data_IF_309364046730
#
_entry.id   IF_309364046730
#
_cell.length_a   1.000
_cell.length_b   1.000
_cell.length_c   1.000
_cell.angle_alpha   90.00
_cell.angle_beta   90.00
_cell.angle_gamma   90.00
#
_symmetry.space_group_name_H-M   'P 1'
#
loop_
_entity.id
_entity.type
_entity.pdbx_description
1 polymer ?
#
# COMPACT_ATOMS: atom_id res chain seq x y z
N UNK A 1 24.38 -13.49 6.23
CA UNK A 1 23.45 -12.55 6.30
C UNK A 1 22.13 -13.70 5.71
N UNK A 2 21.41 -14.36 6.84
CA UNK A 2 19.88 -14.82 6.29
C UNK A 2 19.39 -13.86 5.45
N UNK A 3 19.06 -14.30 3.88
CA UNK A 3 17.79 -13.83 2.77
C UNK A 3 16.65 -13.76 3.67
N UNK A 4 16.35 -13.28 4.28
CA UNK A 4 14.70 -13.43 4.68
C UNK A 4 13.78 -12.42 3.60
N UNK A 5 13.58 -13.35 2.64
CA UNK A 5 13.02 -13.43 1.48
C UNK A 5 11.55 -12.01 1.73
N UNK A 6 11.01 -11.81 1.29
CA UNK A 6 9.74 -10.52 1.33
C UNK A 6 8.72 -12.30 1.56
N UNK A 7 7.83 -12.46 2.05
CA UNK A 7 6.78 -13.56 2.51
C UNK A 7 5.52 -12.49 1.79
N UNK A 8 5.02 -13.02 0.82
CA UNK A 8 3.95 -12.32 0.94
C UNK A 8 2.13 -12.97 1.57
N UNK A 9 1.55 -11.99 1.88
CA UNK A 9 0.35 -12.66 2.67
C UNK A 9 -0.64 -13.08 1.96
N UNK A 10 -1.05 -14.26 1.79
CA UNK A 10 -2.29 -14.48 0.92
C UNK A 10 -3.76 -13.90 0.81
N UNK A 11 -3.97 -13.34 2.19
CA UNK A 11 -4.94 -12.77 1.70
C UNK A 11 -4.77 -11.84 1.30
N UNK A 12 -4.28 -10.86 1.70
CA UNK A 12 -4.01 -9.44 0.89
C UNK A 12 -3.52 -9.51 -0.29
N UNK A 13 -3.06 -10.48 -0.85
CA UNK A 13 -2.40 -10.80 -2.33
C UNK A 13 -3.58 -10.91 -3.14
N UNK A 14 -5.28 -11.57 -2.70
CA UNK A 14 -6.11 -11.92 -3.15
C UNK A 14 -7.31 -11.02 -2.99
N UNK A 15 -6.99 -10.40 -2.09
CA UNK A 15 -7.41 -8.80 -1.91
C UNK A 15 -7.83 -8.11 -2.73
N UNK A 16 -6.01 -7.58 -2.86
CA UNK A 16 -5.87 -6.64 -3.89
C UNK A 16 -5.88 -7.33 -5.04
N UNK A 17 -5.99 -8.25 -5.50
CA UNK A 17 -5.54 -8.73 -6.75
C UNK A 17 -7.21 -8.66 -7.41
N UNK A 18 -8.70 -9.19 -6.60
CA UNK A 18 -9.71 -9.37 -6.80
C UNK A 18 -10.21 -7.47 -6.87
N UNK A 19 -9.55 -6.69 -5.63
CA UNK A 19 -10.16 -5.62 -6.03
C UNK A 19 -9.58 -4.72 -7.17
N UNK A 20 -8.33 -5.08 -7.94
CA UNK A 20 -7.93 -4.40 -9.03
C UNK A 20 -8.45 -5.23 -10.41
N UNK A 21 -9.27 -6.53 -10.13
CA UNK A 21 -9.97 -7.35 -10.95
C UNK A 21 -11.26 -6.78 -11.27
N UNK A 22 -11.70 -6.38 -10.12
CA UNK A 22 -13.39 -5.35 -10.05
C UNK A 22 -13.23 -4.23 -10.22
N UNK A 23 -11.96 -3.68 -10.21
CA UNK A 23 -11.62 -2.19 -10.72
C UNK A 23 -11.84 -2.46 -12.47
N UNK A 24 -10.74 -3.30 -12.86
CA UNK A 24 -10.93 -3.28 -14.37
C UNK A 24 -12.58 -3.84 -14.78
N UNK A 25 -12.94 -4.62 -14.28
CA UNK A 25 -14.67 -4.87 -15.22
C UNK A 25 -15.54 -2.93 -14.60
N UNK A 26 -15.29 -2.75 -13.94
CA UNK A 26 -15.37 -1.27 -13.57
C UNK A 26 -15.37 -0.13 -14.70
N UNK A 27 -14.00 -0.11 -14.53
CA UNK A 27 -13.32 0.75 -15.92
C UNK A 27 -14.20 0.09 -16.62
N UNK A 28 -13.97 -1.08 -17.75
CA UNK A 28 -14.78 -1.26 -18.38
C UNK A 28 -15.92 -1.27 -18.72
N UNK A 29 -16.68 -1.32 -17.59
CA UNK A 29 -18.19 -1.11 -17.71
C UNK A 29 -18.26 0.43 -17.87
N UNK A 30 -17.79 1.60 -17.38
CA UNK A 30 -17.68 3.11 -17.71
C UNK A 30 -17.53 3.39 -19.05
N UNK A 31 -16.95 2.45 -19.43
CA UNK A 31 -16.08 2.61 -20.87
C UNK A 31 -16.86 2.58 -21.73
N UNK A 32 -17.88 1.20 -21.87
CA UNK A 32 -19.14 0.86 -22.56
C UNK A 32 -20.15 1.62 -22.03
N UNK A 33 -20.67 2.02 -21.58
CA UNK A 33 -21.24 3.26 -20.92
C UNK A 33 -20.90 4.62 -20.95
N UNK A 34 -19.31 4.78 -21.84
CA UNK A 34 -19.48 6.63 -21.95
C UNK A 34 -20.22 7.06 -23.62
N UNK A 35 -20.51 8.42 -22.80
CA UNK A 35 -21.12 9.07 -23.49
C UNK A 35 -20.06 9.25 -24.80
N UNK A 36 -20.61 9.83 -26.04
CA UNK A 36 -20.16 10.05 -27.37
C UNK A 36 -19.87 11.39 -27.64
N UNK A 37 -20.62 11.75 -26.86
CA UNK A 37 -20.88 13.25 -26.97
C UNK A 37 -19.60 13.82 -25.97
N UNK A 38 -18.32 14.49 -26.60
CA UNK A 38 -16.82 14.71 -25.95
C UNK A 38 -17.28 16.12 -25.31
N UNK A 39 -16.59 16.22 -24.25
CA UNK A 39 -16.87 17.36 -23.31
C UNK A 39 -15.79 18.51 -23.95
N UNK A 40 -16.18 20.06 -23.68
CA UNK A 40 -14.87 20.76 -24.03
C UNK A 40 -14.06 20.76 -22.89
N UNK A 41 -12.38 20.61 -23.54
CA UNK A 41 -11.55 21.11 -22.52
C UNK A 41 -11.34 22.68 -21.95
N UNK A 42 -10.92 22.15 -20.74
CA UNK A 42 -11.05 23.48 -19.82
C UNK A 42 -9.62 23.86 -19.59
N UNK A 43 -9.09 24.85 -20.15
CA UNK A 43 -7.73 25.40 -20.23
C UNK A 43 -7.14 25.45 -18.36
N UNK A 44 -5.71 24.76 -18.28
CA UNK A 44 -5.43 25.28 -17.14
C UNK A 44 -5.66 23.86 -15.89
N UNK A 45 -6.49 22.87 -16.76
CA UNK A 45 -6.98 21.74 -15.98
C UNK A 45 -5.42 20.88 -15.65
N UNK A 46 -4.56 21.47 -16.28
CA UNK A 46 -3.52 20.52 -16.79
C UNK A 46 -2.31 20.91 -14.89
N UNK A 47 -1.93 19.86 -13.97
CA UNK A 47 -1.55 20.11 -12.93
C UNK A 47 -0.07 19.77 -12.90
N UNK A 48 0.36 19.68 -14.06
CA UNK A 48 1.95 19.49 -14.39
C UNK A 48 2.79 19.55 -13.17
N UNK A 49 3.26 21.23 -12.32
CA UNK A 49 3.99 21.31 -11.98
C UNK A 49 4.19 20.85 -10.50
N UNK A 50 2.61 20.44 -9.66
CA UNK A 50 2.43 19.75 -8.83
C UNK A 50 2.51 18.40 -8.87
N UNK A 51 2.56 17.57 -9.89
CA UNK A 51 2.70 15.90 -10.40
C UNK A 51 4.17 16.25 -10.35
N UNK A 52 5.02 16.79 -10.81
CA UNK A 52 6.76 17.18 -11.02
C UNK A 52 6.96 16.91 -9.94
N UNK A 53 6.25 17.69 -8.34
CA UNK A 53 6.88 17.60 -7.52
C UNK A 53 6.88 15.89 -6.74
N UNK A 54 5.60 15.98 -7.13
CA UNK A 54 5.10 14.13 -6.29
C UNK A 54 6.20 13.36 -7.21
N UNK A 55 6.12 13.78 -8.05
CA UNK A 55 7.14 12.47 -9.10
C UNK A 55 8.73 12.72 -7.82
N UNK A 56 9.08 13.70 -8.07
CA UNK A 56 10.62 13.90 -7.24
C UNK A 56 10.26 13.14 -5.82
N UNK A 57 9.40 13.45 -5.36
CA UNK A 57 8.98 13.11 -3.32
C UNK A 57 9.41 11.39 -3.64
N UNK A 58 8.53 10.77 -4.52
CA UNK A 58 8.03 9.71 -5.04
C UNK A 58 9.28 8.59 -5.23
N UNK A 59 9.99 9.33 -6.32
CA UNK A 59 11.03 8.44 -6.71
C UNK A 59 12.47 8.37 -5.68
N UNK A 60 12.42 9.85 -4.45
CA UNK A 60 13.14 10.05 -3.96
C UNK A 60 13.11 8.53 -2.69
N UNK A 61 11.75 8.81 -1.69
CA UNK A 61 11.23 8.04 -1.06
C UNK A 61 11.76 6.51 -1.63
N UNK A 62 10.96 6.35 -2.46
CA UNK A 62 11.87 4.75 -3.06
C UNK A 62 13.35 4.63 -3.10
N UNK A 63 13.81 5.67 -3.68
CA UNK A 63 15.34 5.43 -3.73
C UNK A 63 15.95 5.23 -2.42
N UNK A 64 15.27 5.66 -1.57
CA UNK A 64 16.31 5.96 0.07
C UNK A 64 15.30 4.34 0.41
N UNK A 65 13.94 4.15 0.51
CA UNK A 65 13.72 2.57 1.07
C UNK A 65 14.21 1.74 0.47
N UNK A 66 14.74 1.68 -0.75
CA UNK A 66 15.22 0.56 -1.47
C UNK A 66 16.57 0.59 -0.94
N UNK A 67 17.58 1.25 -0.64
CA UNK A 67 18.84 1.72 -0.72
C UNK A 67 18.89 0.90 1.46
N UNK A 68 17.84 1.60 2.42
CA UNK A 68 18.14 1.22 3.16
C UNK A 68 16.68 0.03 4.06
N UNK A 69 16.38 -0.36 3.15
CA UNK A 69 15.97 -1.74 3.10
C UNK A 69 16.93 -3.45 2.93
N UNK A 70 16.80 -4.57 3.32
CA UNK A 70 17.39 -4.99 3.18
C UNK A 70 16.44 -6.46 1.88
N UNK A 71 15.04 -5.72 1.62
CA UNK A 71 14.33 -6.44 0.45
C UNK A 71 15.10 -5.69 -0.86
N UNK A 72 15.71 -4.82 -1.06
CA UNK A 72 15.77 -3.86 -2.05
C UNK A 72 14.89 -3.01 -2.88
N UNK A 73 14.21 -3.03 -3.81
CA UNK A 73 13.25 -2.85 -4.50
C UNK A 73 12.45 -3.28 -4.33
N UNK A 74 12.27 -4.78 -3.86
CA UNK A 74 10.84 -5.64 -3.58
C UNK A 74 10.52 -4.83 -1.99
N UNK A 75 11.11 -3.56 -1.48
CA UNK A 75 10.17 -2.64 -0.32
C UNK A 75 8.73 -2.27 -1.46
N UNK A 76 8.44 -2.23 -2.67
CA UNK A 76 7.34 -1.59 -3.44
C UNK A 76 6.10 -2.71 -2.80
N UNK A 77 6.52 -4.35 -2.39
CA UNK A 77 5.34 -5.06 -2.25
C UNK A 77 5.44 -5.12 -0.77
N UNK A 78 5.71 -4.37 0.78
CA UNK A 78 5.89 -4.53 1.60
C UNK A 78 4.74 -4.40 1.90
N UNK A 79 3.44 -3.61 1.38
CA UNK A 79 2.17 -3.77 1.73
C UNK A 79 1.32 -5.04 1.58
N UNK A 80 1.97 -5.87 0.95
CA UNK A 80 1.55 -7.24 0.67
C UNK A 80 1.77 -8.65 1.29
N UNK A 81 2.60 -7.75 2.40
CA UNK A 81 3.84 -8.81 2.99
C UNK A 81 2.96 -9.17 4.29
N UNK A 82 4.09 -10.75 4.62
CA UNK A 82 3.11 -10.60 5.83
C UNK A 82 3.16 -10.53 7.01
N UNK A 83 4.11 -9.63 7.53
CA UNK A 83 4.51 -9.02 8.56
C UNK A 83 3.53 -7.81 9.24
N UNK A 84 3.25 -7.03 7.89
CA UNK A 84 1.82 -6.20 7.98
C UNK A 84 0.95 -6.59 8.41
N UNK A 85 0.64 -7.35 7.32
CA UNK A 85 -1.08 -8.26 7.21
C UNK A 85 -0.97 -9.09 8.98
N UNK A 86 -0.09 -9.65 9.55
CA UNK A 86 -0.03 -9.75 10.58
C UNK A 86 -0.03 -8.91 11.76
N UNK A 87 0.33 -7.80 11.88
CA UNK A 87 -0.07 -6.70 12.60
C UNK A 87 -1.37 -6.08 12.38
N UNK A 88 -1.67 -5.94 11.21
CA UNK A 88 -3.34 -5.78 11.37
C UNK A 88 -4.10 -7.10 12.09
N UNK A 89 -4.15 -8.35 11.89
CA UNK A 89 -4.73 -8.96 12.53
C UNK A 89 -4.71 -8.54 13.71
N UNK A 90 -3.21 -8.65 14.64
CA UNK A 90 -3.11 -8.59 15.83
C UNK A 90 -3.93 -7.18 16.54
N UNK A 91 -3.79 -6.23 15.59
CA UNK A 91 -4.72 -4.79 16.20
C UNK A 91 -6.34 -5.55 16.04
N UNK A 92 -6.76 -6.15 15.01
CA UNK A 92 -8.50 -6.47 15.12
C UNK A 92 -8.21 -7.69 16.02
N UNK A 93 -7.47 -8.02 17.22
CA UNK A 93 -7.51 -8.93 17.72
C UNK A 93 -7.21 -8.38 19.50
N UNK A 94 -6.88 -7.36 19.10
CA UNK A 94 -5.96 -6.51 20.53
C UNK A 94 -7.57 -6.59 22.01
N UNK A 95 -7.46 -6.27 22.90
CA UNK A 95 -7.86 -6.09 24.00
C UNK A 95 -9.06 -4.73 23.61
N UNK A 96 -10.65 -4.84 23.87
CA UNK A 96 -11.26 -4.02 24.11
C UNK A 96 -11.13 -2.41 25.06
N UNK A 97 -10.18 -2.01 24.61
CA UNK A 97 -10.14 -0.34 24.86
C UNK A 97 -10.50 0.49 23.99
N UNK A 98 -11.07 1.64 24.80
CA UNK A 98 -11.32 3.16 23.79
C UNK A 98 -10.03 3.35 22.76
N UNK A 99 -8.31 3.32 23.37
CA UNK A 99 -7.68 3.14 22.70
C UNK A 99 -7.57 2.48 21.15
N UNK A 100 -7.67 1.17 21.63
CA UNK A 100 -7.89 -0.01 20.57
C UNK A 100 -8.73 -0.20 19.91
N UNK A 101 -9.98 0.47 20.61
CA UNK A 101 -11.21 0.69 19.35
C UNK A 101 -10.86 1.55 18.07
N UNK A 102 -9.81 3.21 18.51
CA UNK A 102 -9.49 3.64 17.90
C UNK A 102 -8.43 3.00 16.90
N UNK A 103 -7.79 2.76 17.36
CA UNK A 103 -6.76 1.55 16.42
C UNK A 103 -7.40 1.19 15.56
N UNK A 104 -8.67 0.29 15.99
CA UNK A 104 -9.02 -0.73 14.63
C UNK A 104 -9.30 0.16 13.63
N UNK A 105 -10.62 1.14 13.84
CA UNK A 105 -10.73 2.69 13.15
C UNK A 105 -10.25 2.74 11.88
N UNK A 106 -8.95 3.06 12.73
CA UNK A 106 -7.99 3.97 11.59
C UNK A 106 -7.21 2.73 10.99
N UNK A 107 -6.98 1.69 11.34
CA UNK A 107 -6.32 0.94 10.74
C UNK A 107 -7.44 0.21 9.59
N UNK A 108 -8.83 -0.02 9.69
CA UNK A 108 -9.71 -0.73 8.90
C UNK A 108 -10.13 0.30 7.69
N UNK A 109 -10.19 1.79 8.03
CA UNK A 109 -10.27 2.76 7.34
C UNK A 109 -9.11 2.98 6.45
N UNK A 110 -7.71 2.83 7.10
CA UNK A 110 -6.59 2.91 6.25
C UNK A 110 -6.42 1.24 5.20
N UNK A 111 -6.86 0.49 5.91
CA UNK A 111 -6.98 -1.09 4.80
C UNK A 111 -7.79 -1.14 3.29
N UNK A 112 -9.40 0.20 3.98
CA UNK A 112 -9.82 0.08 3.07
C UNK A 112 -9.66 1.12 1.75
N UNK A 113 -8.66 2.08 2.40
CA UNK A 113 -7.84 2.91 1.10
C UNK A 113 -7.10 2.43 0.76
N UNK A 114 -6.49 1.41 0.92
CA UNK A 114 -5.42 0.57 0.28
C UNK A 114 -6.22 -0.24 -0.65
N UNK A 115 -7.39 -0.93 -0.55
CA UNK A 115 -8.01 -1.50 -1.12
C UNK A 115 -8.70 -0.79 -2.00
N UNK A 116 -9.57 0.15 -2.14
CA UNK A 116 -10.09 1.16 -2.92
C UNK A 116 -8.72 1.72 -4.03
N UNK A 117 -7.76 2.02 -3.56
CA UNK A 117 -6.70 2.38 -4.18
C UNK A 117 -6.62 1.40 -5.14
N UNK A 118 -6.46 0.09 -5.16
CA UNK A 118 -6.58 -1.29 -6.08
C UNK A 118 -7.22 -0.82 -7.14
N UNK A 119 -8.56 -0.89 -6.46
CA UNK A 119 -9.62 -1.05 -7.56
C UNK A 119 -9.69 0.02 -8.44
N UNK A 120 -9.55 1.25 -7.87
CA UNK A 120 -9.20 3.02 -8.78
C UNK A 120 -7.91 2.54 -9.51
N UNK A 121 -7.10 1.65 -9.56
CA UNK A 121 -5.92 1.71 -10.13
C UNK A 121 -6.62 0.90 -11.60
N UNK A 122 -6.86 -0.11 -11.45
CA UNK A 122 -7.89 -0.82 -11.95
C UNK A 122 -8.75 -0.51 -13.07
N UNK A 123 -9.32 0.17 -12.61
CA UNK A 123 -10.70 1.17 -12.90
C UNK A 123 -10.03 1.57 -14.54
N UNK A 124 -9.26 2.56 -14.21
CA UNK A 124 -8.10 3.80 -15.06
C UNK A 124 -8.24 3.38 -16.48
N UNK A 125 -7.81 1.94 -16.15
CA UNK A 125 -7.36 1.09 -17.53
C UNK A 125 -8.08 1.27 -18.61
N UNK A 126 -9.40 0.93 -18.34
CA UNK A 126 -10.31 0.95 -19.56
C UNK A 126 -11.07 2.37 -19.34
N UNK A 127 -11.35 2.92 -18.17
CA UNK A 127 -12.26 4.25 -18.08
C UNK A 127 -11.63 5.38 -18.82
N UNK A 128 -10.01 5.60 -18.53
CA UNK A 128 -9.59 6.24 -18.81
C UNK A 128 -9.12 6.32 -20.48
N UNK A 129 -9.56 5.09 -21.39
CA UNK A 129 -9.75 4.68 -23.00
C UNK A 129 -11.19 6.18 -23.68
N UNK A 130 -11.86 6.30 -22.32
CA UNK A 130 -13.09 7.42 -23.04
C UNK A 130 -12.56 8.61 -22.95
N UNK A 131 -12.55 9.57 -24.15
CA UNK A 131 -12.02 10.81 -24.50
C UNK A 131 -12.85 11.89 -23.25
N UNK A 132 -13.89 11.79 -22.75
CA UNK A 132 -14.45 12.75 -21.43
C UNK A 132 -13.58 12.58 -20.00
N UNK A 133 -13.13 10.88 -20.40
CA UNK A 133 -12.19 11.23 -19.19
C UNK A 133 -11.11 11.51 -18.95
N UNK A 134 -10.43 11.52 -20.06
CA UNK A 134 -8.91 12.43 -20.26
C UNK A 134 -9.28 13.83 -20.40
N UNK A 135 -10.25 14.22 -21.00
CA UNK A 135 -10.21 16.15 -21.51
C UNK A 135 -9.98 17.10 -20.28
N UNK A 136 -10.34 16.75 -19.35
CA UNK A 136 -9.98 17.29 -18.18
C UNK A 136 -8.93 16.84 -17.71
N UNK A 137 -8.27 15.44 -17.59
CA UNK A 137 -7.70 15.22 -16.40
C UNK A 137 -6.06 16.04 -16.26
N UNK A 138 -5.51 15.89 -14.66
CA UNK A 138 -4.44 16.66 -14.62
C UNK A 138 -3.41 16.61 -15.48
N UNK A 139 -3.18 15.08 -16.16
CA UNK A 139 -2.08 15.22 -17.02
C UNK A 139 -2.83 14.91 -18.80
N UNK A 140 -3.69 16.25 -18.93
CA UNK A 140 -4.27 16.30 -19.71
C UNK A 140 -4.81 15.68 -20.83
N UNK A 141 -5.24 15.88 -22.04
CA UNK A 141 -6.27 14.97 -22.79
C UNK A 141 -6.01 13.49 -23.65
N UNK A 142 -4.61 13.19 -23.42
CA UNK A 142 -4.02 12.15 -23.64
C UNK A 142 -4.60 11.19 -22.74
N UNK A 143 -4.33 9.55 -23.36
CA UNK A 143 -4.73 8.93 -22.43
C UNK A 143 -3.53 8.64 -21.71
N UNK A 144 -2.34 8.45 -22.51
CA UNK A 144 -0.87 8.25 -21.30
C UNK A 144 -0.62 9.56 -20.21
N UNK A 145 -1.33 10.94 -20.71
CA UNK A 145 -0.90 11.99 -19.37
C UNK A 145 -1.50 11.54 -18.33
N UNK A 146 -2.79 11.52 -18.55
CA UNK A 146 -3.71 11.07 -17.65
C UNK A 146 -3.69 10.13 -16.73
N UNK A 147 -3.09 8.80 -17.23
CA UNK A 147 -2.81 7.66 -17.04
C UNK A 147 -1.51 7.95 -15.34
N UNK A 148 -0.46 8.49 -16.44
CA UNK A 148 0.37 9.13 -15.62
C UNK A 148 0.58 9.35 -14.29
N UNK A 149 -0.42 10.82 -14.66
CA UNK A 149 -0.48 11.75 -13.10
C UNK A 149 -1.60 10.39 -11.95
N UNK A 150 -2.61 9.76 -12.72
CA UNK A 150 -3.67 9.24 -11.52
C UNK A 150 -2.48 8.15 -10.92
N UNK A 151 -2.11 7.42 -11.88
CA UNK A 151 -1.24 6.68 -10.98
C UNK A 151 0.07 7.13 -9.93
N UNK A 152 0.90 8.41 -10.68
CA UNK A 152 1.70 8.79 -9.97
C UNK A 152 0.90 9.21 -8.35
N UNK A 153 -0.53 9.77 -8.38
CA UNK A 153 -1.49 9.90 -7.39
C UNK A 153 -1.28 8.13 -6.21
N UNK A 154 -1.93 7.64 -6.95
CA UNK A 154 -1.88 6.19 -6.46
C UNK A 154 -0.36 5.60 -5.71
N UNK A 155 0.74 6.00 -6.62
CA UNK A 155 2.07 5.53 -6.07
C UNK A 155 2.36 6.42 -5.04
N UNK A 156 1.99 7.68 -4.88
CA UNK A 156 2.08 8.44 -3.45
C UNK A 156 1.25 7.99 -2.22
N UNK A 157 -0.13 7.88 -2.65
CA UNK A 157 -0.69 7.27 -1.29
C UNK A 157 -0.70 6.31 -0.79
N UNK A 158 -0.63 5.21 -1.94
CA UNK A 158 0.05 3.75 -1.66
C UNK A 158 1.21 4.08 0.00
N UNK A 159 2.46 4.33 -0.33
CA UNK A 159 3.30 4.52 0.67
C UNK A 159 2.72 4.69 1.79
N UNK A 160 2.15 6.03 1.66
CA UNK A 160 1.39 7.09 2.97
C UNK A 160 0.68 5.94 3.32
N UNK A 161 -0.55 5.43 3.13
CA UNK A 161 -1.25 4.61 3.70
C UNK A 161 -0.39 3.71 4.21
N UNK A 162 0.73 2.54 3.60
CA UNK A 162 0.94 1.84 4.31
C UNK A 162 2.04 2.18 5.70
N UNK A 163 2.74 3.20 5.95
CA UNK A 163 3.39 3.98 6.77
C UNK A 163 2.67 4.50 7.97
N UNK A 164 1.02 4.54 7.80
CA UNK A 164 0.48 5.26 8.30
C UNK A 164 -0.27 4.22 9.36
N UNK A 165 -0.70 2.79 8.75
CA UNK A 165 -0.72 1.40 8.73
C UNK A 165 0.04 0.88 10.17
N UNK A 166 0.96 1.23 9.29
CA UNK A 166 2.38 0.41 10.27
C UNK A 166 2.56 1.35 11.54
N UNK A 167 2.33 2.87 11.86
CA UNK A 167 2.22 3.44 13.23
C UNK A 167 0.93 3.49 13.63
N UNK A 168 -0.56 2.80 12.76
CA UNK A 168 -1.80 2.63 13.36
C UNK A 168 -1.94 1.02 14.62
N UNK A 169 -1.14 0.36 13.50
CA UNK A 169 -1.32 -0.64 14.16
C UNK A 169 -0.41 -1.70 15.41
N UNK A 170 -0.74 -2.37 16.03
CA UNK A 170 -0.48 -3.26 17.27
C UNK A 170 1.06 -3.56 17.00
N UNK A 171 2.45 -4.28 17.23
CA UNK A 171 3.17 -5.22 17.01
C UNK A 171 2.56 -6.35 17.37
N UNK A 172 2.83 -7.07 15.56
CA UNK A 172 2.29 -9.04 15.80
C UNK A 172 3.11 -9.28 16.86
N UNK A 173 2.01 -10.47 17.61
CA UNK A 173 3.21 -11.01 19.04
C UNK A 173 4.28 -11.91 17.94
N UNK A 174 5.76 -11.97 18.68
CA UNK A 174 6.25 -12.53 18.16
C UNK A 174 6.27 -14.09 18.48
N UNK A 175 5.64 -14.99 17.88
CA UNK A 175 6.06 -16.40 17.62
C UNK A 175 6.92 -16.88 18.73
N UNK A 176 6.89 -18.67 19.52
CA UNK A 176 7.82 -18.73 20.23
C UNK A 176 9.08 -18.91 19.96
N UNK A 177 9.86 -18.41 18.81
CA UNK A 177 10.89 -18.64 18.21
C UNK A 177 11.99 -17.65 19.09
N UNK A 178 11.87 -16.38 19.63
CA UNK A 178 12.19 -15.40 20.03
C UNK A 178 12.59 -15.96 21.76
N UNK A 179 11.49 -17.35 22.38
CA UNK A 179 11.66 -17.33 23.59
C UNK A 179 12.69 -18.48 23.55
N UNK A 180 12.84 -19.30 22.61
CA UNK A 180 14.03 -20.49 22.95
C UNK A 180 15.66 -19.97 22.42
N UNK A 181 15.72 -18.27 22.29
CA UNK A 181 17.10 -18.19 22.06
C UNK A 181 17.46 -17.55 23.18
N UNK A 182 16.71 -16.76 24.04
CA UNK A 182 16.77 -16.35 25.44
C UNK A 182 16.38 -17.45 26.68
N UNK A 183 16.42 -18.57 26.36
CA UNK A 183 16.04 -19.82 27.86
C UNK A 183 17.63 -20.11 27.72
N UNK A 184 18.33 -20.03 26.35
CA UNK A 184 19.33 -21.20 26.15
C UNK A 184 20.61 -20.81 26.57
N UNK A 185 20.88 -19.12 26.80
CA UNK A 185 21.86 -18.38 26.82
C UNK A 185 21.64 -18.22 28.58
N UNK A 186 20.88 -18.84 29.03
CA UNK A 186 20.75 -18.54 31.11
C UNK A 186 21.10 -20.14 31.26
N UNK A 187 21.50 -21.38 30.97
CA UNK A 187 21.22 -22.52 31.39
C UNK A 187 22.68 -23.07 31.69
N UNK A 188 23.58 -22.45 31.41
CA UNK A 188 25.27 -22.65 31.86
C UNK A 188 26.09 -21.59 32.33
N UNK A 189 25.45 -21.21 33.60
CA UNK A 189 26.66 -20.94 34.51
C UNK A 189 26.94 -21.83 36.02
N UNK A 190 27.73 -23.24 36.33
CA UNK A 190 28.06 -23.22 36.86
C UNK A 190 28.14 -22.60 38.58
N UNK A 191 27.40 -22.51 39.64
CA UNK A 191 27.60 -21.74 40.83
C UNK A 191 29.21 -22.76 41.30
N UNK A 192 29.97 -22.22 41.53
CA UNK A 192 31.41 -23.04 41.53
C UNK A 192 31.39 -22.19 43.50
N UNK A 193 31.00 -23.15 44.30
CA UNK A 193 31.10 -23.11 45.57
C UNK A 193 32.48 -23.17 45.73
N UNK A 194 33.51 -21.99 46.86
CA UNK A 194 34.42 -22.07 47.11
C UNK A 194 34.07 -23.07 48.80
N UNK A 195 35.15 -23.77 48.39
CA UNK A 195 35.34 -25.15 49.95
C UNK A 195 36.27 -23.84 51.16
#
# INVERSE_FOLDING_TARGET
>A
MTNNGLRLSRPAVIVTAVAALAGLASGGAIYLNRSEQIDPHIAGTEALIPHLVVLAVVALWFTVASRRSPLGWKVILTPLGSPIAARITATFRSSYTPLNLLRRLAVGFLVLLEVYMAWRIGEQVFAGMGPNFTQNAWGGPSYLGAMFFHYLDGTLLYPICHVLIRSATVPAPTGPAAERTGRRGQRLQPVMVPR
#
